data_IF_455396902983
#
_entry.id   IF_455396902983
#
_cell.length_a   1.000
_cell.length_b   1.000
_cell.length_c   1.000
_cell.angle_alpha   90.00
_cell.angle_beta   90.00
_cell.angle_gamma   90.00
#
_symmetry.space_group_name_H-M   'P 1'
#
loop_
_entity.id
_entity.type
_entity.pdbx_description
1 polymer ?
#
# COMPACT_ATOMS: atom_id res chain seq x y z
N UNK A 1 21.62 3.77 19.78
CA UNK A 1 20.35 3.11 19.47
C UNK A 1 19.27 3.02 17.74
N UNK A 2 19.71 3.95 17.13
CA UNK A 2 19.82 3.86 15.24
C UNK A 2 20.63 4.01 14.51
N UNK A 3 21.50 4.68 15.09
CA UNK A 3 22.61 5.02 13.70
C UNK A 3 23.58 3.48 14.00
N UNK A 4 23.31 2.45 13.99
CA UNK A 4 23.72 1.03 13.73
C UNK A 4 22.64 0.27 13.35
N UNK A 5 23.24 -0.63 12.24
CA UNK A 5 22.71 -1.16 11.51
C UNK A 5 22.64 -2.90 11.58
N UNK A 6 22.18 -3.51 12.30
CA UNK A 6 22.06 -5.71 12.38
C UNK A 6 20.87 -5.83 12.77
N UNK A 7 20.61 -7.62 13.01
CA UNK A 7 19.72 -8.20 13.62
C UNK A 7 19.18 -7.97 15.04
N UNK A 8 20.44 -7.58 15.87
CA UNK A 8 20.13 -7.50 16.83
C UNK A 8 19.69 -5.71 17.28
N UNK A 9 19.32 -5.12 16.33
CA UNK A 9 18.70 -3.78 16.08
C UNK A 9 17.60 -2.92 15.88
N UNK A 10 17.43 -1.80 16.40
CA UNK A 10 16.20 -1.41 15.88
C UNK A 10 16.74 -0.27 14.92
N UNK A 11 17.03 -0.74 13.65
CA UNK A 11 17.22 -0.63 12.57
C UNK A 11 16.30 0.60 11.85
N UNK A 12 16.44 2.00 11.64
CA UNK A 12 15.55 2.30 10.77
C UNK A 12 15.74 2.39 9.75
N UNK A 13 14.36 2.80 8.44
CA UNK A 13 14.48 2.64 7.26
C UNK A 13 14.32 1.15 6.75
N UNK A 14 13.56 0.52 7.89
CA UNK A 14 12.21 0.08 6.74
C UNK A 14 11.20 -0.49 6.85
N UNK A 15 9.91 1.00 6.74
CA UNK A 15 9.05 0.98 6.56
C UNK A 15 8.89 2.47 6.58
N UNK A 16 7.87 2.89 6.27
CA UNK A 16 7.47 4.45 6.02
C UNK A 16 6.23 4.56 5.13
N UNK A 17 5.31 5.80 5.47
CA UNK A 17 4.74 6.43 4.93
C UNK A 17 4.73 7.37 3.86
N UNK A 18 4.07 6.97 2.61
CA UNK A 18 4.14 7.92 0.88
C UNK A 18 3.51 8.40 1.33
N UNK A 19 3.15 9.92 1.53
CA UNK A 19 2.21 11.08 1.59
C UNK A 19 1.78 11.69 0.39
N UNK A 20 0.59 11.62 -0.23
CA UNK A 20 -0.18 12.47 -1.21
C UNK A 20 -0.56 13.90 -1.09
N UNK A 21 0.12 14.56 -1.31
CA UNK A 21 -0.08 15.92 -1.01
C UNK A 21 0.35 16.95 -2.19
N UNK A 22 -0.69 18.14 -2.24
CA UNK A 22 -0.21 18.70 -3.08
C UNK A 22 1.46 19.94 -2.86
N UNK A 23 1.69 19.80 -1.58
CA UNK A 23 3.01 20.48 -1.34
C UNK A 23 3.70 20.03 -0.46
N UNK A 24 4.96 20.17 -0.21
CA UNK A 24 5.77 19.84 1.17
C UNK A 24 5.55 20.97 2.31
N UNK A 25 4.62 21.69 2.51
CA UNK A 25 3.94 22.46 3.82
C UNK A 25 3.49 21.54 4.31
N UNK A 26 3.94 22.00 5.88
CA UNK A 26 3.43 21.14 7.30
C UNK A 26 1.58 21.03 6.84
N UNK A 27 0.97 21.98 6.81
CA UNK A 27 -0.44 22.11 7.05
C UNK A 27 -0.69 20.71 5.65
N UNK A 28 -0.45 21.06 4.23
CA UNK A 28 -0.64 20.37 3.74
C UNK A 28 -0.80 18.86 4.22
N UNK A 29 0.55 18.43 4.19
CA UNK A 29 1.19 17.51 4.80
C UNK A 29 -0.13 16.49 5.36
N UNK A 30 -0.44 17.15 6.96
CA UNK A 30 -1.03 16.74 7.77
C UNK A 30 -2.37 16.83 7.33
N UNK A 31 -2.69 17.59 6.85
CA UNK A 31 -4.15 17.37 6.16
C UNK A 31 -4.39 15.94 5.24
N UNK A 32 -3.26 15.85 4.28
CA UNK A 32 -3.53 14.15 3.49
C UNK A 32 -3.45 13.63 4.86
N UNK A 33 -2.76 13.29 5.59
CA UNK A 33 -2.58 12.26 6.53
C UNK A 33 -3.78 12.18 7.29
N UNK A 34 -4.72 13.04 8.05
CA UNK A 34 -5.83 13.11 8.16
C UNK A 34 -7.26 12.90 7.81
N UNK A 35 -6.73 12.79 6.02
CA UNK A 35 -7.94 12.24 5.08
C UNK A 35 -7.68 11.38 4.50
N UNK A 36 -6.34 10.01 5.34
CA UNK A 36 -5.87 8.90 4.95
C UNK A 36 -5.31 9.28 3.19
N UNK A 37 -4.88 10.33 2.57
CA UNK A 37 -4.31 10.23 1.46
C UNK A 37 -2.70 9.80 1.24
N UNK A 38 -1.84 8.74 1.96
CA UNK A 38 -0.86 7.71 2.19
C UNK A 38 -0.90 6.46 1.77
N UNK A 39 -0.19 5.64 1.70
CA UNK A 39 0.50 4.28 2.00
C UNK A 39 1.89 4.04 2.74
N UNK A 40 1.49 2.81 3.11
CA UNK A 40 2.72 2.27 3.72
C UNK A 40 3.10 1.76 2.85
N UNK A 41 4.83 1.50 2.82
CA UNK A 41 5.58 0.91 2.04
C UNK A 41 7.20 0.56 3.05
N UNK A 42 7.75 -0.63 2.26
CA UNK A 42 8.71 -0.71 2.17
C UNK A 42 10.19 -0.85 1.55
N UNK A 43 9.45 -0.11 0.31
CA UNK A 43 10.28 0.46 -1.15
C UNK A 43 9.40 0.21 -2.17
N UNK A 44 8.38 -0.46 -2.05
CA UNK A 44 7.53 -0.06 -3.38
C UNK A 44 6.99 1.41 -3.58
N UNK A 45 7.35 1.94 -4.63
CA UNK A 45 7.19 3.40 -5.21
C UNK A 45 5.56 2.99 -5.86
N UNK A 46 4.86 4.25 -5.72
CA UNK A 46 3.26 4.23 -6.86
C UNK A 46 3.58 5.42 -7.62
N UNK A 47 3.09 5.18 -8.96
CA UNK A 47 2.81 6.55 -9.75
C UNK A 47 1.48 7.08 -9.30
N UNK A 48 0.60 6.16 -9.26
CA UNK A 48 -0.20 6.67 -9.01
C UNK A 48 -1.33 5.74 -8.30
N UNK A 49 -1.74 6.42 -7.44
CA UNK A 49 -2.70 5.66 -6.37
C UNK A 49 -4.29 6.38 -6.86
N UNK A 50 -5.55 6.28 -6.78
CA UNK A 50 -7.26 6.82 -6.32
C UNK A 50 -8.52 5.70 -6.49
N UNK A 51 -9.25 6.38 -5.24
CA UNK A 51 -10.29 5.60 -5.18
C UNK A 51 -11.39 6.43 -5.58
N UNK A 52 -12.06 6.41 -6.75
CA UNK A 52 -13.12 7.14 -7.22
C UNK A 52 -14.25 6.56 -8.33
N UNK A 53 -15.52 6.99 -8.06
CA UNK A 53 -16.84 6.03 -8.37
C UNK A 53 -16.95 4.26 -8.16
N UNK A 54 -16.61 4.14 -6.37
CA UNK A 54 -16.05 2.80 -6.15
C UNK A 54 -15.35 2.03 -6.93
N UNK A 55 -14.26 2.82 -7.48
CA UNK A 55 -12.93 2.31 -8.41
C UNK A 55 -11.58 2.59 -7.68
N UNK A 56 -11.09 1.36 -7.08
CA UNK A 56 -9.31 1.40 -6.98
C UNK A 56 -9.00 1.35 -8.38
N UNK A 57 -7.80 2.61 -8.23
CA UNK A 57 -7.16 2.73 -9.56
C UNK A 57 -5.58 2.71 -9.12
N UNK A 58 -4.31 2.10 -9.90
CA UNK A 58 -3.37 2.33 -9.05
C UNK A 58 -2.22 1.83 -10.22
N UNK A 59 -1.00 2.39 -10.03
CA UNK A 59 -0.06 2.26 -11.11
C UNK A 59 1.22 2.39 -10.06
N UNK A 60 2.20 1.11 -10.27
CA UNK A 60 3.75 1.25 -9.46
C UNK A 60 4.79 1.72 -10.35
N UNK A 61 5.35 2.75 -9.66
CA UNK A 61 6.35 3.05 -10.43
C UNK A 61 7.41 2.20 -10.69
N UNK A 62 7.61 1.55 -11.46
CA UNK A 62 8.23 0.07 -11.96
C UNK A 62 9.94 0.15 -11.87
N UNK A 63 10.66 -0.68 -11.20
CA UNK A 63 12.33 -1.03 -11.30
C UNK A 63 12.55 -1.78 -12.46
N UNK A 64 13.49 -1.46 -13.16
CA UNK A 64 13.66 -2.61 -13.94
C UNK A 64 14.21 -3.66 -13.76
N UNK A 65 13.64 -4.52 -14.22
CA UNK A 65 13.71 -6.47 -13.95
C UNK A 65 13.22 -6.27 -12.89
N UNK A 66 12.58 -6.10 -12.11
CA UNK A 66 11.19 -6.31 -11.01
C UNK A 66 10.08 -6.69 -11.30
N UNK A 67 9.57 -7.81 -10.96
CA UNK A 67 8.08 -8.45 -11.33
C UNK A 67 7.70 -7.69 -10.27
N UNK A 68 6.19 -7.65 -9.88
CA UNK A 68 4.88 -7.47 -9.13
C UNK A 68 3.77 -8.22 -9.08
N UNK A 69 3.09 -8.31 -7.72
CA UNK A 69 1.68 -8.96 -7.46
C UNK A 69 1.15 -7.96 -6.83
N UNK A 70 0.20 -7.50 -7.20
CA UNK A 70 -0.69 -6.93 -6.76
C UNK A 70 -1.99 -7.86 -6.24
N UNK A 71 -2.40 -7.36 -5.10
CA UNK A 71 -3.62 -8.11 -4.43
C UNK A 71 -4.62 -6.92 -3.65
N UNK A 72 -6.18 -7.36 -4.17
CA UNK A 72 -6.99 -6.72 -3.52
C UNK A 72 -7.89 -7.56 -2.43
N UNK A 73 -7.13 -7.23 -0.93
CA UNK A 73 -7.60 -8.04 -0.15
C UNK A 73 -8.77 -7.13 0.68
N UNK A 74 -10.02 -8.05 0.93
CA UNK A 74 -10.93 -6.90 1.38
C UNK A 74 -11.46 -8.13 2.76
N UNK A 75 -12.80 -8.11 3.09
CA UNK A 75 -13.45 -8.26 4.38
C UNK A 75 -15.32 -8.18 3.83
N UNK A 76 -16.07 -9.17 4.07
CA UNK A 76 -17.50 -8.98 3.41
C UNK A 76 -17.86 -7.99 4.66
N UNK A 77 -19.27 -7.35 4.27
CA UNK A 77 -19.64 -7.58 5.70
C UNK A 77 -20.49 -8.24 6.15
N UNK A 78 -20.52 -8.20 7.44
CA UNK A 78 -20.82 -9.25 8.70
C UNK A 78 -20.01 -9.96 9.34
N UNK A 79 -18.68 -9.80 8.22
CA UNK A 79 -17.55 -11.16 8.55
C UNK A 79 -16.39 -10.39 9.63
N UNK A 80 -15.50 -11.12 9.55
CA UNK A 80 -14.12 -11.09 10.44
C UNK A 80 -13.23 -10.91 9.90
N UNK A 81 -13.50 -12.14 8.61
CA UNK A 81 -11.86 -12.67 8.46
C UNK A 81 -11.67 -12.04 7.04
N UNK A 82 -10.70 -11.30 6.87
CA UNK A 82 -9.89 -10.73 5.04
C UNK A 82 -9.79 -11.54 4.61
N UNK A 83 -10.12 -11.70 2.82
CA UNK A 83 -9.34 -12.43 1.96
C UNK A 83 -8.64 -11.85 0.98
N UNK A 84 -7.87 -12.76 0.34
CA UNK A 84 -8.00 -12.21 -1.31
C UNK A 84 -8.92 -12.03 -1.82
N UNK A 85 -8.94 -11.23 -2.84
CA UNK A 85 -10.66 -10.99 -3.87
C UNK A 85 -10.19 -11.33 -4.87
N UNK A 86 -8.53 -10.16 -5.24
CA UNK A 86 -8.36 -10.87 -7.01
C UNK A 86 -7.07 -10.54 -6.80
N UNK A 87 -6.10 -10.94 -7.60
CA UNK A 87 -4.44 -10.94 -7.80
C UNK A 87 -4.40 -10.46 -9.15
N UNK A 88 -3.61 -9.94 -9.53
CA UNK A 88 -3.30 -9.25 -10.96
C UNK A 88 -1.23 -9.58 -10.52
N UNK A 89 -0.73 -10.25 -11.55
CA UNK A 89 0.43 -9.46 -12.35
C UNK A 89 0.72 -8.24 -12.85
N UNK A 90 1.68 -7.64 -12.79
CA UNK A 90 1.70 -6.53 -13.52
C UNK A 90 2.09 -5.28 -12.86
N UNK A 91 2.37 -4.29 -13.44
CA UNK A 91 2.51 -2.75 -13.05
C UNK A 91 1.56 -1.81 -12.75
N UNK A 92 0.13 -1.99 -13.08
CA UNK A 92 -1.10 -1.41 -12.90
C UNK A 92 -2.14 -2.34 -12.75
N UNK A 93 -3.22 -1.85 -12.06
CA UNK A 93 -4.42 -2.65 -11.62
C UNK A 93 -5.78 -1.58 -11.64
N UNK A 94 -7.06 -2.61 -11.54
CA UNK A 94 -8.09 -1.78 -10.93
C UNK A 94 -9.01 -2.60 -10.57
N UNK A 95 -9.68 -2.32 -9.62
CA UNK A 95 -10.96 -3.20 -9.32
C UNK A 95 -12.35 -2.16 -8.23
N UNK A 96 -13.76 -2.51 -9.10
CA UNK A 96 -14.50 -2.27 -8.22
C UNK A 96 -14.68 -2.81 -6.95
N UNK A 97 -15.10 -1.76 -5.62
CA UNK A 97 -15.65 -2.12 -4.59
C UNK A 97 -17.15 -2.16 -4.78
N UNK A 98 -18.05 -3.79 -4.80
CA UNK A 98 -19.25 -3.92 -3.94
C UNK A 98 -19.86 -3.21 -3.11
N UNK A 99 -20.78 -3.30 -2.47
CA UNK A 99 -21.33 -2.74 -1.20
C UNK A 99 -21.61 -3.86 -0.09
N UNK A 100 -21.30 -5.06 -0.89
CA UNK A 100 -20.86 -6.04 0.34
C UNK A 100 -19.75 -6.48 0.94
N UNK A 101 -19.03 -5.56 0.88
CA UNK A 101 -17.51 -5.64 1.33
C UNK A 101 -17.15 -4.19 2.48
N UNK A 102 -16.76 -4.86 3.59
CA UNK A 102 -17.02 -3.90 4.29
C UNK A 102 -15.61 -2.94 4.07
N UNK A 103 -14.68 -3.34 3.50
CA UNK A 103 -13.56 -3.07 3.49
C UNK A 103 -12.39 -3.62 2.23
N UNK A 104 -11.96 -2.67 1.30
CA UNK A 104 -10.68 -3.35 0.33
C UNK A 104 -10.10 -2.36 0.37
N UNK A 105 -8.79 -3.02 0.45
CA UNK A 105 -7.30 -2.48 0.87
C UNK A 105 -6.41 -3.31 -0.63
N UNK A 106 -5.14 -2.41 -0.85
CA UNK A 106 -4.24 -3.11 -1.70
C UNK A 106 -3.14 -3.50 -1.14
N UNK A 107 -2.74 -4.93 -1.37
CA UNK A 107 -0.98 -4.98 -0.61
C UNK A 107 -0.56 -5.33 -2.68
N UNK A 108 0.85 -4.76 -2.23
CA UNK A 108 1.69 -5.03 -3.45
C UNK A 108 2.76 -5.57 -2.90
N UNK A 109 3.55 -6.52 -3.35
CA UNK A 109 4.57 -7.27 -3.19
C UNK A 109 5.24 -7.39 -4.37
N UNK A 110 6.50 -7.06 -4.19
CA UNK A 110 7.95 -7.48 -5.71
C UNK A 110 8.22 -8.34 -5.03
N UNK A 111 9.64 -8.62 -6.28
CA UNK A 111 10.39 -10.04 -5.95
C UNK A 111 11.51 -9.46 -5.91
N UNK A 112 11.95 -7.98 -5.69
CA UNK A 112 12.71 -7.08 -5.28
C UNK A 112 13.13 -7.63 -3.69
N UNK A 113 14.46 -7.52 -3.24
CA UNK A 113 14.96 -8.24 -1.84
C UNK A 113 15.03 -6.99 -1.28
N UNK A 114 14.53 -6.50 0.10
CA UNK A 114 14.52 -4.97 0.81
C UNK A 114 16.28 -5.22 1.12
N UNK A 115 16.63 -4.12 1.18
CA UNK A 115 18.21 -3.94 1.94
C UNK A 115 18.66 -4.29 3.24
N UNK A 116 17.34 -4.08 4.07
CA UNK A 116 17.43 -4.38 5.56
C UNK A 116 16.16 -4.56 5.89
N UNK A 117 15.83 -6.36 6.24
CA UNK A 117 14.43 -6.93 5.94
C UNK A 117 14.19 -6.66 7.43
N UNK A 118 13.08 -6.49 7.32
CA UNK A 118 12.35 -7.08 8.89
C UNK A 118 12.19 -8.55 9.10
N UNK A 119 12.47 -9.12 9.65
CA UNK A 119 12.62 -10.76 10.04
C UNK A 119 12.25 -11.56 8.62
N UNK A 120 10.96 -12.07 8.47
CA UNK A 120 11.20 -13.06 7.34
C UNK A 120 10.05 -12.10 6.25
N UNK A 121 10.27 -10.79 6.07
CA UNK A 121 9.64 -9.61 5.53
C UNK A 121 10.86 -9.39 4.36
N UNK A 122 11.10 -10.43 3.55
CA UNK A 122 12.43 -10.09 2.57
C UNK A 122 12.60 -9.24 1.63
N UNK A 123 10.77 -8.96 0.93
CA UNK A 123 10.79 -8.07 -0.07
C UNK A 123 9.81 -6.71 -0.03
N UNK A 124 10.62 -6.20 -0.89
CA UNK A 124 9.52 -4.83 -1.22
C UNK A 124 8.17 -5.45 -0.96
N UNK A 125 7.67 -4.40 -0.43
CA UNK A 125 5.81 -4.23 -0.22
C UNK A 125 5.55 -3.14 -0.05
N UNK A 126 4.28 -2.80 -0.48
CA UNK A 126 3.37 -1.70 -0.25
C UNK A 126 2.03 -1.50 0.49
N UNK A 127 1.32 -1.12 1.14
CA UNK A 127 -0.57 -1.28 1.26
C UNK A 127 -1.00 0.06 1.38
N UNK A 128 -2.04 -0.17 0.54
CA UNK A 128 -3.11 1.56 0.82
C UNK A 128 -3.59 1.49 1.96
N UNK A 129 -4.44 2.93 2.25
CA UNK A 129 -5.47 2.79 3.07
C UNK A 129 -6.26 1.86 3.04
N UNK A 130 -7.34 1.06 3.78
CA UNK A 130 -8.72 0.43 3.31
C UNK A 130 -9.83 1.21 3.16
N UNK A 131 -10.25 1.11 1.48
CA UNK A 131 -11.64 2.41 1.44
C UNK A 131 -12.97 1.41 1.65
N UNK A 132 -14.16 1.91 1.69
CA UNK A 132 -15.25 1.25 1.87
C UNK A 132 -16.06 1.59 0.79
N UNK A 133 -17.12 1.10 0.27
CA UNK A 133 -18.34 1.39 -0.51
C UNK A 133 -19.05 2.56 -0.32
N UNK A 134 -18.82 3.80 -1.31
CA UNK A 134 -19.23 5.00 -0.74
C UNK A 134 -20.66 4.46 -1.71
N UNK A 135 -22.13 5.05 -0.82
CA UNK A 135 -23.44 5.22 -1.31
C UNK A 135 -23.73 6.39 -1.29
N UNK A 136 -24.16 6.61 -3.11
CA UNK A 136 -24.11 8.20 -3.35
C UNK A 136 -25.88 8.95 -2.99
#
# INVERSE_FOLDING_TARGET
NYHRQGKQWSNAGRGWIMVYADSLQADHLIAALENGDFYASTGVELSAYQFSNNTITLDIKEKQGVNYTIEFIGCLEGESDSRILHSVNGSSAHFMVDENYLFVRVKIMSDQVHPNPIEDLNFEMAWTQPVQFVRN
#
